data_IF_095055706323
#
_entry.id   IF_095055706323
#
_cell.length_a   1.000
_cell.length_b   1.000
_cell.length_c   1.000
_cell.angle_alpha   90.00
_cell.angle_beta   90.00
_cell.angle_gamma   90.00
#
_symmetry.space_group_name_H-M   'P 1'
#
loop_
_entity.id
_entity.type
_entity.pdbx_description
1 polymer ?
#
# COMPACT_ATOMS: atom_id res chain seq x y z
N UNK A 1 -9.61 8.35 -9.50
CA UNK A 1 -9.52 7.95 -8.20
C UNK A 1 -10.21 6.70 -7.27
N UNK A 2 -10.77 6.10 -7.72
CA UNK A 2 -11.96 4.90 -6.91
C UNK A 2 -10.26 3.87 -7.07
N UNK A 3 -10.11 3.65 -8.39
CA UNK A 3 -8.63 2.28 -8.25
C UNK A 3 -7.44 3.10 -6.66
N UNK A 4 -7.19 4.37 -6.30
CA UNK A 4 -6.51 4.84 -5.62
C UNK A 4 -6.77 4.50 -3.86
N UNK A 5 -7.97 4.63 -4.14
CA UNK A 5 -8.77 4.74 -2.45
C UNK A 5 -9.14 3.14 -2.52
N UNK A 6 -9.03 2.29 -3.47
CA UNK A 6 -9.35 0.55 -2.99
C UNK A 6 -7.72 0.20 -2.66
N UNK A 7 -6.82 0.58 -3.51
CA UNK A 7 -5.42 0.53 -3.13
C UNK A 7 -5.14 0.66 -1.59
N UNK A 8 -5.19 2.25 -1.22
CA UNK A 8 -5.21 2.47 0.09
C UNK A 8 -5.48 2.26 1.01
N UNK A 9 -7.35 1.55 0.61
CA UNK A 9 -8.13 0.99 1.51
C UNK A 9 -7.19 -0.58 2.03
N UNK A 10 -7.14 -1.53 0.79
CA UNK A 10 -6.58 -2.66 0.99
C UNK A 10 -4.46 -2.51 1.50
N UNK A 11 -4.23 -0.95 1.60
CA UNK A 11 -2.58 -1.16 2.50
C UNK A 11 -3.16 -1.06 3.72
N UNK A 12 -3.97 -0.54 4.17
CA UNK A 12 -4.94 -0.37 5.66
C UNK A 12 -5.14 -1.71 5.89
N UNK A 13 -5.40 -2.55 5.15
CA UNK A 13 -5.60 -4.09 5.48
C UNK A 13 -4.46 -4.75 5.81
N UNK A 14 -3.82 -4.50 5.50
CA UNK A 14 -2.12 -5.38 5.51
C UNK A 14 -1.64 -4.60 6.91
N UNK A 15 -1.84 -3.57 6.55
CA UNK A 15 -0.94 -2.72 8.28
C UNK A 15 -1.92 -3.60 9.28
N UNK A 16 -3.04 -4.01 9.43
CA UNK A 16 -3.84 -4.95 10.78
C UNK A 16 -2.74 -5.91 10.78
N UNK A 17 -2.22 -6.93 9.72
CA UNK A 17 -1.35 -7.79 9.41
C UNK A 17 0.14 -7.83 10.37
N UNK A 18 0.58 -7.02 10.41
CA UNK A 18 1.97 -6.18 11.40
C UNK A 18 1.54 -6.46 13.07
N UNK A 19 2.77 -6.47 13.27
CA UNK A 19 2.91 -6.70 14.91
C UNK A 19 2.38 -5.13 15.46
N UNK A 20 1.25 -5.33 16.25
CA UNK A 20 0.93 -4.05 17.30
C UNK A 20 1.18 -2.79 17.34
N UNK A 21 2.42 -2.98 17.89
CA UNK A 21 3.28 -1.72 18.65
C UNK A 21 3.53 -0.75 16.60
N UNK A 22 3.59 -1.51 15.63
CA UNK A 22 3.84 -0.97 14.51
C UNK A 22 2.86 -0.06 13.37
N UNK A 23 1.66 -0.86 14.02
CA UNK A 23 0.52 -1.01 12.71
C UNK A 23 0.19 0.96 13.35
N UNK A 24 0.71 1.73 14.25
CA UNK A 24 0.35 2.70 13.99
C UNK A 24 1.01 4.02 12.90
N UNK A 25 2.28 3.25 13.18
CA UNK A 25 3.64 4.15 12.82
C UNK A 25 2.90 3.61 10.68
N UNK A 26 2.79 2.54 10.66
CA UNK A 26 2.59 2.34 9.22
C UNK A 26 1.09 2.73 8.87
N UNK A 27 0.51 2.83 9.42
CA UNK A 27 -1.13 3.80 9.00
C UNK A 27 -0.72 4.80 8.81
N UNK A 28 -0.53 5.42 9.33
CA UNK A 28 0.11 6.85 9.51
C UNK A 28 1.38 6.92 8.42
N UNK A 29 2.06 6.94 8.10
CA UNK A 29 2.98 6.58 7.28
C UNK A 29 2.26 6.61 5.82
N UNK A 30 1.13 5.60 5.74
CA UNK A 30 0.52 5.06 4.26
C UNK A 30 -0.52 6.57 3.93
N UNK A 31 -1.16 6.86 5.17
CA UNK A 31 -2.00 7.87 5.35
C UNK A 31 -1.42 9.63 4.27
N UNK A 32 -0.19 9.71 4.83
CA UNK A 32 0.85 10.66 4.14
C UNK A 32 1.29 10.53 2.93
N UNK A 33 1.66 8.83 2.31
CA UNK A 33 1.74 8.99 1.26
C UNK A 33 0.61 9.34 0.06
N UNK A 34 -0.37 8.54 0.60
CA UNK A 34 -1.79 8.90 0.28
C UNK A 34 -1.96 10.26 -0.28
N UNK A 35 -2.01 11.57 0.68
CA UNK A 35 -2.15 12.61 0.33
C UNK A 35 -1.06 13.40 -0.08
N UNK A 36 -0.21 12.68 -0.16
CA UNK A 36 1.08 13.80 -0.81
C UNK A 36 0.90 13.71 -2.52
N UNK A 37 0.21 12.40 -2.82
CA UNK A 37 -0.22 12.02 -4.33
C UNK A 37 -1.34 12.67 -4.78
N UNK A 38 -1.93 13.10 -3.90
CA UNK A 38 -3.10 13.47 -4.88
C UNK A 38 -3.19 14.37 -6.07
N UNK A 39 -2.33 15.38 -6.15
CA UNK A 39 -1.55 16.32 -7.19
C UNK A 39 -0.23 16.17 -8.53
N UNK A 40 -0.49 14.60 -8.41
CA UNK A 40 0.68 14.10 -9.52
C UNK A 40 0.21 13.67 -10.64
N UNK A 41 0.84 14.17 -11.92
CA UNK A 41 0.83 14.13 -13.21
C UNK A 41 0.01 12.42 -13.94
N UNK A 42 -0.69 12.36 -14.37
CA UNK A 42 -1.40 11.20 -14.44
C UNK A 42 -0.61 10.23 -14.57
N UNK A 43 0.33 10.67 -15.85
CA UNK A 43 1.22 9.81 -16.18
C UNK A 43 2.46 8.81 -15.18
N UNK A 44 2.33 9.49 -14.48
CA UNK A 44 3.08 8.51 -13.19
C UNK A 44 2.01 7.97 -11.96
N UNK A 45 0.83 7.72 -12.56
CA UNK A 45 -0.22 7.20 -11.83
C UNK A 45 0.32 5.20 -11.71
N UNK A 46 0.57 5.31 -12.80
CA UNK A 46 0.88 3.68 -12.74
C UNK A 46 2.33 3.53 -12.19
N UNK A 47 3.22 4.17 -12.10
CA UNK A 47 4.63 4.17 -11.16
C UNK A 47 4.63 4.17 -10.34
N UNK A 48 3.38 5.16 -9.29
CA UNK A 48 3.04 5.13 -8.15
C UNK A 48 2.31 3.70 -7.57
N UNK A 49 1.39 3.19 -8.42
CA UNK A 49 0.67 2.00 -7.75
C UNK A 49 2.02 0.62 -7.72
N UNK A 50 2.89 0.32 -8.69
CA UNK A 50 3.85 -0.35 -8.68
C UNK A 50 4.69 -0.32 -7.43
N UNK A 51 5.08 1.08 -7.33
CA UNK A 51 5.42 1.44 -6.01
C UNK A 51 4.54 1.32 -4.84
N UNK A 52 3.61 0.98 -4.34
CA UNK A 52 3.04 1.17 -3.81
C UNK A 52 2.96 -0.66 -2.93
N UNK A 53 2.65 -1.17 -4.35
CA UNK A 53 3.01 -2.23 -4.18
C UNK A 53 4.29 -3.48 -3.55
N UNK A 54 5.22 -2.75 -4.20
CA UNK A 54 6.79 -3.34 -3.61
C UNK A 54 6.73 -2.82 -2.38
N UNK A 55 6.78 -1.58 -2.00
CA UNK A 55 6.82 -0.90 -0.40
C UNK A 55 5.42 -2.00 0.52
N UNK A 56 4.32 -2.37 0.29
CA UNK A 56 3.69 -2.93 0.71
C UNK A 56 4.39 -4.76 0.99
N UNK A 57 4.78 -4.93 -0.08
CA UNK A 57 5.87 -6.29 0.19
C UNK A 57 7.02 -6.38 0.85
N UNK A 58 7.82 -4.94 0.79
CA UNK A 58 8.38 -4.77 1.80
C UNK A 58 8.83 -5.00 2.86
N UNK A 59 7.42 -4.57 3.75
CA UNK A 59 6.81 -4.07 4.94
C UNK A 59 6.53 -5.84 5.09
N UNK A 60 5.78 -6.29 4.16
CA UNK A 60 5.14 -7.59 4.78
C UNK A 60 6.48 -8.58 5.30
N UNK A 61 7.48 -8.74 4.06
CA UNK A 61 8.75 -9.42 4.10
C UNK A 61 9.56 -9.07 5.76
N UNK A 62 9.39 -7.83 5.88
CA UNK A 62 10.32 -7.76 7.15
C UNK A 62 9.71 -7.80 8.56
N UNK A 63 8.52 -8.23 8.35
CA UNK A 63 7.90 -9.06 9.78
C UNK A 63 7.15 -10.50 9.39
N UNK A 64 8.25 -10.87 8.37
CA UNK A 64 8.00 -12.03 8.17
C UNK A 64 6.44 -13.10 7.76
N UNK A 65 5.76 -11.66 7.30
CA UNK A 65 4.23 -12.03 7.05
C UNK A 65 4.16 -12.87 5.50
N UNK A 66 3.59 -13.80 4.63
CA UNK A 66 3.69 -14.60 3.96
C UNK A 66 2.67 -13.15 2.47
N UNK A 67 3.23 -12.86 1.89
CA UNK A 67 3.22 -12.54 0.23
C UNK A 67 1.71 -12.49 -0.03
N UNK A 68 1.50 -13.35 0.02
CA UNK A 68 -0.12 -14.06 -0.65
C UNK A 68 -1.27 -13.06 -0.44
N UNK A 69 -0.98 -12.57 1.25
CA UNK A 69 -1.92 -11.38 1.65
C UNK A 69 -2.08 -10.71 0.93
N UNK A 70 -0.81 -9.79 0.20
CA UNK A 70 -1.01 -8.84 -0.64
C UNK A 70 -1.74 -9.48 -1.99
N UNK A 71 -2.24 -10.49 -2.32
CA UNK A 71 -2.53 -10.50 -3.83
C UNK A 71 -4.04 -9.94 -4.64
N UNK A 72 -4.53 -9.49 -3.15
CA UNK A 72 -5.63 -8.51 -3.53
C UNK A 72 -5.30 -6.84 -4.15
N UNK A 73 -4.19 -6.69 -3.12
CA UNK A 73 -3.37 -5.20 -3.76
C UNK A 73 -2.38 -5.24 -4.88
N UNK A 74 -1.67 -6.62 -5.21
CA UNK A 74 -1.60 -6.60 -6.52
C UNK A 74 -2.16 -6.60 -7.68
N UNK A 75 -3.24 -7.39 -7.47
CA UNK A 75 -4.69 -7.10 -8.65
C UNK A 75 -5.14 -5.97 -8.64
N UNK A 76 -5.45 -5.00 -8.28
CA UNK A 76 -5.15 -3.64 -7.90
C UNK A 76 -3.95 -2.41 -8.41
N UNK A 77 -2.83 -2.57 -8.25
CA UNK A 77 -1.78 -2.01 -8.74
C UNK A 77 -1.48 -2.39 -9.65
N UNK A 78 -1.04 -3.94 -10.03
CA UNK A 78 -0.26 -4.31 -11.10
C UNK A 78 -1.04 -4.54 -12.34
N UNK A 79 -2.30 -4.48 -12.58
CA UNK A 79 -3.21 -4.70 -13.70
C UNK A 79 -3.84 -3.22 -14.91
#
# INVERSE_FOLDING_TARGET
MEKALRAYAEVLRLVRLLPKDTRAYYAKYARENFVNYREIDPSEVSHLFQRTYDHSLWVLHKYSIDKSVADKLKGLCCS
#
